data_IF_313001090044
#
_entry.id   IF_313001090044
#
_cell.length_a   1.000
_cell.length_b   1.000
_cell.length_c   1.000
_cell.angle_alpha   90.00
_cell.angle_beta   90.00
_cell.angle_gamma   90.00
#
_symmetry.space_group_name_H-M   'P 1'
#
loop_
_entity.id
_entity.type
_entity.pdbx_description
1 polymer ?
#
# COMPACT_ATOMS: atom_id res chain seq x y z
N UNK A 1 22.23 31.01 -14.37
CA UNK A 1 20.19 30.82 -13.62
C UNK A 1 19.59 29.79 -14.15
N UNK A 2 19.26 29.45 -15.31
CA UNK A 2 18.35 28.47 -15.96
C UNK A 2 18.31 27.51 -14.94
N UNK A 3 19.48 26.43 -14.14
CA UNK A 3 19.25 25.46 -13.59
C UNK A 3 18.42 25.70 -12.20
N UNK A 4 18.04 26.59 -11.42
CA UNK A 4 17.35 26.76 -10.81
C UNK A 4 15.77 27.05 -10.44
N UNK A 5 15.19 27.40 -11.83
CA UNK A 5 13.98 27.27 -12.13
C UNK A 5 13.39 25.65 -12.66
N UNK A 6 14.24 25.32 -13.02
CA UNK A 6 14.10 23.88 -13.30
C UNK A 6 13.94 22.69 -11.90
N UNK A 7 13.89 23.15 -11.04
CA UNK A 7 13.72 22.52 -9.57
C UNK A 7 12.55 23.01 -8.93
N UNK A 8 12.23 24.11 -9.28
CA UNK A 8 10.69 24.46 -8.43
C UNK A 8 9.26 23.97 -9.33
N UNK A 9 9.59 22.79 -10.00
CA UNK A 9 8.03 22.43 -10.88
C UNK A 9 7.15 21.69 -9.81
N UNK A 10 5.76 22.14 -9.63
CA UNK A 10 5.17 21.55 -8.13
C UNK A 10 4.92 19.65 -8.38
N UNK A 11 4.92 19.31 -9.99
CA UNK A 11 4.89 17.97 -10.17
C UNK A 11 5.55 17.30 -9.82
N UNK A 12 6.83 17.92 -9.77
CA UNK A 12 8.73 17.14 -9.55
C UNK A 12 8.34 15.86 -8.41
N UNK A 13 7.57 15.81 -7.25
CA UNK A 13 7.38 15.37 -6.68
C UNK A 13 6.41 13.92 -6.65
N UNK A 14 4.90 14.69 -7.13
CA UNK A 14 4.34 13.17 -7.59
C UNK A 14 4.75 12.51 -8.68
N UNK A 15 5.40 13.10 -9.59
CA UNK A 15 6.49 12.02 -10.81
C UNK A 15 7.02 11.24 -9.89
N UNK A 16 8.45 11.31 -9.04
CA UNK A 16 8.74 11.04 -8.22
C UNK A 16 8.58 10.02 -7.76
N UNK A 17 7.40 10.10 -7.07
CA UNK A 17 6.78 9.13 -6.05
C UNK A 17 5.91 7.94 -7.26
N UNK A 18 5.17 8.31 -8.22
CA UNK A 18 4.79 7.89 -9.31
C UNK A 18 5.52 6.54 -9.78
N UNK A 19 6.73 7.14 -10.52
CA UNK A 19 7.90 6.44 -10.42
C UNK A 19 8.44 5.04 -10.01
N UNK A 20 8.45 5.70 -8.48
CA UNK A 20 9.29 5.14 -7.07
C UNK A 20 8.12 3.64 -7.01
N UNK A 21 6.74 4.22 -7.12
CA UNK A 21 5.47 2.98 -7.28
C UNK A 21 5.55 2.43 -8.27
N UNK A 22 5.98 2.77 -9.51
CA UNK A 22 6.06 1.69 -10.69
C UNK A 22 7.22 0.92 -10.47
N UNK A 23 8.31 1.44 -10.18
CA UNK A 23 9.59 0.61 -10.14
C UNK A 23 8.97 0.28 -8.87
N UNK A 24 9.04 -0.07 -7.69
CA UNK A 24 8.35 -1.29 -6.71
C UNK A 24 7.26 -2.23 -7.31
N UNK A 25 6.44 -1.54 -7.84
CA UNK A 25 5.31 -2.50 -8.50
C UNK A 25 5.47 -3.37 -9.49
N UNK A 26 6.84 -2.76 -10.59
CA UNK A 26 7.70 -3.80 -11.75
C UNK A 26 8.29 -5.06 -10.82
N UNK A 27 8.84 -4.13 -9.78
CA UNK A 27 9.95 -5.29 -8.62
C UNK A 27 9.16 -6.71 -7.89
N UNK A 28 8.29 -6.26 -7.65
CA UNK A 28 7.14 -6.99 -7.14
C UNK A 28 6.77 -8.13 -7.93
N UNK A 29 6.05 -7.72 -9.05
CA UNK A 29 5.74 -8.48 -10.43
C UNK A 29 7.06 -9.92 -10.99
N UNK A 30 7.71 -8.65 -10.59
CA UNK A 30 9.18 -10.31 -11.69
C UNK A 30 9.75 -11.04 -10.62
N UNK A 31 9.84 -10.52 -9.33
CA UNK A 31 10.08 -11.31 -8.05
C UNK A 31 9.37 -12.02 -8.16
N UNK A 32 8.14 -12.42 -8.24
CA UNK A 32 6.76 -13.16 -8.17
C UNK A 32 6.47 -13.72 -6.72
N UNK A 33 6.13 -12.77 -5.89
CA UNK A 33 6.04 -13.30 -3.95
C UNK A 33 4.95 -14.55 -4.13
N UNK A 34 4.24 -15.26 -4.99
CA UNK A 34 3.52 -15.78 -4.88
C UNK A 34 4.20 -17.35 -4.88
N UNK A 35 5.12 -17.47 -5.70
CA UNK A 35 6.03 -18.63 -5.70
C UNK A 35 7.78 -18.66 -5.10
N UNK A 36 7.65 -17.54 -4.53
CA UNK A 36 8.27 -17.53 -3.36
C UNK A 36 8.46 -17.77 -2.07
N UNK A 37 8.84 -19.00 -1.40
CA UNK A 37 8.72 -19.48 0.06
C UNK A 37 9.11 -18.59 1.26
N UNK A 38 9.86 -17.50 0.58
CA UNK A 38 10.53 -16.44 1.78
C UNK A 38 9.39 -15.68 2.84
N UNK A 39 10.05 -15.90 3.58
CA UNK A 39 9.59 -15.33 5.09
C UNK A 39 9.37 -13.70 4.96
N UNK A 40 9.06 -12.89 3.89
CA UNK A 40 9.35 -11.31 3.85
C UNK A 40 8.42 -10.44 5.26
N UNK A 41 8.01 -11.25 5.92
CA UNK A 41 7.12 -10.18 7.12
C UNK A 41 8.44 -10.58 8.44
N UNK A 42 9.28 -10.10 9.02
CA UNK A 42 10.21 -10.29 9.86
C UNK A 42 9.00 -10.52 11.15
N UNK A 43 8.09 -9.40 11.65
CA UNK A 43 7.25 -9.75 12.14
C UNK A 43 6.68 -11.44 12.61
N UNK A 44 6.06 -11.50 10.91
CA UNK A 44 5.39 -13.07 11.03
C UNK A 44 6.71 -13.87 11.44
N UNK A 45 8.01 -13.99 11.07
CA UNK A 45 8.83 -14.97 11.39
C UNK A 45 9.38 -14.46 13.01
N UNK A 46 8.88 -13.85 13.64
CA UNK A 46 9.57 -13.79 15.51
C UNK A 46 8.48 -13.71 16.14
N UNK A 47 7.08 -13.83 15.54
CA UNK A 47 5.83 -13.84 16.72
C UNK A 47 5.06 -14.99 16.01
N UNK A 48 5.01 -15.29 15.12
CA UNK A 48 4.19 -16.43 14.50
C UNK A 48 2.78 -15.45 13.77
N UNK A 49 2.63 -14.41 14.41
CA UNK A 49 1.75 -13.77 14.38
C UNK A 49 1.31 -12.64 12.60
N UNK A 50 0.56 -12.83 12.40
CA UNK A 50 0.41 -12.40 10.65
C UNK A 50 -0.31 -10.96 10.91
N UNK A 51 0.86 -9.70 10.55
CA UNK A 51 1.16 -8.50 10.55
C UNK A 51 -0.22 -7.97 9.48
N UNK A 52 -0.72 -6.96 9.62
CA UNK A 52 -1.99 -6.29 8.54
C UNK A 52 -0.91 -5.61 7.36
N UNK A 53 -0.18 -5.77 6.96
CA UNK A 53 0.76 -5.62 5.46
C UNK A 53 1.41 -7.44 5.06
N UNK A 54 1.23 -8.21 5.89
CA UNK A 54 1.58 -9.70 5.11
C UNK A 54 0.35 -10.11 4.37
N UNK A 55 1.19 -10.77 3.61
CA UNK A 55 0.46 -10.93 1.68
C UNK A 55 0.35 -9.53 1.12
N UNK A 56 0.89 -8.58 1.44
CA UNK A 56 0.08 -7.24 0.61
C UNK A 56 1.38 -7.15 -0.43
N UNK A 57 2.71 -7.86 -0.68
CA UNK A 57 3.02 -7.96 -1.76
C UNK A 57 2.88 -9.16 -2.73
N UNK A 58 2.35 -9.90 -2.62
CA UNK A 58 1.33 -10.79 -2.96
C UNK A 58 -0.01 -10.15 -3.66
N UNK A 59 -0.80 -9.69 -2.97
CA UNK A 59 -2.37 -8.65 -3.29
C UNK A 59 -1.45 -7.71 -4.15
N UNK A 60 -0.58 -7.11 -3.93
CA UNK A 60 -0.04 -6.36 -5.18
C UNK A 60 0.26 -7.04 -6.64
N UNK A 61 0.53 -7.95 -6.17
CA UNK A 61 1.12 -9.19 -7.41
C UNK A 61 0.03 -9.56 -8.43
N UNK A 62 -1.34 -9.99 -7.60
CA UNK A 62 -2.54 -10.43 -7.39
C UNK A 62 -3.18 -9.88 -8.81
N UNK A 63 -3.31 -8.08 -8.23
CA UNK A 63 -4.07 -7.21 -8.39
C UNK A 63 -2.97 -6.50 -10.13
N UNK A 64 -1.91 -6.87 -10.28
CA UNK A 64 -1.46 -5.94 -11.41
C UNK A 64 -1.64 -7.30 -12.40
N UNK A 65 -1.71 -8.67 -11.95
CA UNK A 65 -2.22 -9.72 -13.11
C UNK A 65 -3.77 -9.59 -13.29
N UNK A 66 -4.22 -8.88 -13.09
CA UNK A 66 -5.86 -8.85 -12.87
C UNK A 66 -6.54 -10.45 -11.80
N UNK A 67 -5.88 -10.70 -10.67
CA UNK A 67 -6.24 -11.21 -10.25
C UNK A 67 -7.22 -10.69 -9.14
N UNK A 68 -8.09 -10.47 -8.87
CA UNK A 68 -8.35 -9.66 -7.90
C UNK A 68 -8.86 -10.62 -6.67
N UNK A 69 -9.79 -12.08 -6.94
CA UNK A 69 -9.94 -13.15 -5.41
C UNK A 69 -9.32 -13.09 -5.08
N UNK A 70 -7.95 -13.71 -5.62
CA UNK A 70 -6.42 -13.71 -4.84
C UNK A 70 -5.95 -12.57 -4.83
N UNK A 71 -6.04 -11.47 -4.95
CA UNK A 71 -5.50 -10.22 -4.41
C UNK A 71 -6.51 -10.02 -2.83
N UNK A 72 -7.76 -10.29 -2.89
CA UNK A 72 -8.81 -9.92 -1.83
C UNK A 72 -8.35 -11.37 -0.73
N UNK A 73 -7.97 -12.17 -1.01
CA UNK A 73 -7.65 -13.46 0.11
C UNK A 73 -6.24 -12.41 0.64
N UNK A 74 -4.96 -12.75 -0.05
CA UNK A 74 -3.60 -12.22 0.37
C UNK A 74 -4.27 -10.95 0.88
N UNK A 75 -4.80 -9.79 1.07
CA UNK A 75 -4.75 -9.16 1.78
C UNK A 75 -5.98 -7.56 1.42
N UNK A 76 -7.25 -8.20 2.46
CA UNK A 76 -8.33 -7.31 1.95
C UNK A 76 -8.39 -6.52 2.03
N UNK A 77 -7.71 -5.98 3.44
CA UNK A 77 -7.08 -4.68 4.26
C UNK A 77 -6.39 -3.75 2.99
N UNK A 78 -5.61 -4.12 2.36
CA UNK A 78 -4.77 -3.37 1.12
C UNK A 78 -5.57 -3.05 -0.12
N UNK A 79 -6.26 -3.95 -0.38
CA UNK A 79 -7.30 -3.74 -1.79
C UNK A 79 -8.38 -2.80 -1.46
N UNK A 80 -9.02 -2.90 -0.41
CA UNK A 80 -10.32 -2.11 0.03
C UNK A 80 -9.33 -0.57 0.28
N UNK A 81 -8.10 -0.05 0.84
CA UNK A 81 -7.24 0.86 0.76
C UNK A 81 -6.90 1.53 -0.68
N UNK A 82 -6.80 0.56 -1.57
CA UNK A 82 -6.37 1.02 -2.76
C UNK A 82 -6.86 1.75 -3.52
N UNK A 83 -8.15 2.12 -3.57
CA UNK A 83 -8.98 3.74 -4.30
C UNK A 83 -8.99 4.45 -3.47
N UNK A 84 -8.62 4.79 -2.11
CA UNK A 84 -8.77 6.01 -0.97
C UNK A 84 -7.20 6.22 -1.43
N UNK A 85 -6.27 5.38 -1.48
CA UNK A 85 -4.46 5.96 -1.67
C UNK A 85 -4.91 6.60 -3.10
N UNK A 86 -5.53 5.90 -4.14
CA UNK A 86 -5.56 6.48 -5.66
C UNK A 86 -6.32 7.51 -5.47
N UNK A 87 -7.12 8.24 -5.06
CA UNK A 87 -7.73 9.26 -4.82
C UNK A 87 -6.92 10.44 -4.01
N UNK A 88 -6.24 9.65 -2.67
CA UNK A 88 -5.66 11.07 -2.05
C UNK A 88 -4.29 11.65 -3.31
N UNK A 89 -3.72 10.60 -3.93
CA UNK A 89 -2.52 10.59 -4.48
C UNK A 89 -3.08 11.72 -5.44
N UNK A 90 -4.27 11.87 -6.39
CA UNK A 90 -4.58 12.32 -7.35
C UNK A 90 -5.10 14.02 -6.57
N UNK A 91 -5.70 13.99 -5.44
CA UNK A 91 -5.83 15.04 -5.65
C UNK A 91 -5.27 15.82 -4.99
N UNK A 92 -4.00 15.11 -4.36
CA UNK A 92 -2.37 15.63 -3.88
C UNK A 92 -1.83 16.00 -4.77
N UNK A 93 -1.67 15.79 -6.29
CA UNK A 93 -1.24 16.35 -7.51
C UNK A 93 -1.98 17.25 -7.72
N UNK A 94 -3.68 17.37 -8.28
CA UNK A 94 -4.64 18.26 -8.40
C UNK A 94 -4.50 19.66 -7.28
N UNK A 95 -4.11 19.28 -6.17
CA UNK A 95 -3.44 20.66 -5.41
C UNK A 95 -2.69 21.28 -5.61
N UNK A 96 -1.40 20.60 -6.34
CA UNK A 96 0.03 20.57 -6.47
C UNK A 96 -0.23 22.01 -7.51
N UNK A 97 -1.16 21.12 -8.76
CA UNK A 97 -1.12 21.77 -10.17
C UNK A 97 -1.91 23.23 -10.26
N UNK A 98 -2.70 23.31 -8.69
CA UNK A 98 -3.32 24.51 -8.49
C UNK A 98 -2.43 25.25 -7.97
N UNK A 99 -1.52 25.34 -7.31
CA UNK A 99 -0.82 26.15 -6.02
C UNK A 99 -1.69 25.99 -4.88
N UNK A 100 -2.29 24.80 -4.74
CA UNK A 100 -3.11 24.67 -2.99
C UNK A 100 -2.30 24.08 -2.13
N UNK A 101 -2.46 24.33 -1.00
CA UNK A 101 -1.68 23.99 0.08
C UNK A 101 -1.82 22.42 0.52
N UNK A 102 -1.03 21.53 0.66
CA UNK A 102 -1.25 20.25 0.78
C UNK A 102 -2.48 20.17 1.96
N UNK A 103 -3.34 19.20 1.90
CA UNK A 103 -4.39 19.05 2.47
C UNK A 103 -4.24 18.46 4.40
N UNK A 104 -4.39 19.22 5.48
CA UNK A 104 -3.62 18.45 6.18
C UNK A 104 -4.91 17.51 6.63
N UNK A 105 -4.30 16.42 6.91
CA UNK A 105 -4.68 14.92 7.24
C UNK A 105 -5.06 15.37 8.95
N UNK A 106 -6.14 15.18 9.27
CA UNK A 106 -6.86 15.22 10.93
C UNK A 106 -6.31 14.25 11.44
N UNK A 107 -5.98 14.22 12.72
CA UNK A 107 -5.86 13.10 13.26
C UNK A 107 -6.49 12.15 13.89
N UNK A 108 -7.38 12.10 13.94
CA UNK A 108 -8.86 10.83 13.82
C UNK A 108 -8.59 10.33 12.59
N UNK A 109 -8.48 10.68 11.42
CA UNK A 109 -8.18 9.58 10.56
C UNK A 109 -7.07 9.04 10.84
N UNK A 110 -5.94 9.32 11.07
CA UNK A 110 -4.66 8.42 11.74
C UNK A 110 -4.55 8.05 12.60
N UNK A 111 -6.03 7.99 13.75
CA UNK A 111 -6.08 6.71 14.94
C UNK A 111 -6.89 5.97 14.42
N UNK A 112 -8.29 6.10 13.39
CA UNK A 112 -8.91 5.21 12.64
C UNK A 112 -8.07 4.12 12.05
N UNK A 113 -7.32 5.08 11.24
CA UNK A 113 -6.27 3.84 10.43
C UNK A 113 -5.36 2.93 11.02
N UNK A 114 -5.27 3.23 12.17
CA UNK A 114 -4.13 2.37 13.42
C UNK A 114 -5.34 1.62 14.30
N UNK A 115 -6.07 2.23 14.47
CA UNK A 115 -7.38 0.93 14.88
C UNK A 115 -7.61 -0.08 14.13
N UNK A 116 -8.31 0.34 13.24
CA UNK A 116 -8.75 -0.75 11.83
C UNK A 116 -7.29 -1.62 11.40
N UNK A 117 -6.31 -1.24 11.74
CA UNK A 117 -4.85 -2.21 11.16
C UNK A 117 -4.52 -2.91 12.30
N UNK A 118 -5.18 -2.19 13.68
CA UNK A 118 -4.60 -3.21 14.67
C UNK A 118 -5.88 -4.26 15.01
N UNK A 119 -7.32 -3.70 14.69
CA UNK A 119 -8.55 -5.22 14.63
C UNK A 119 -8.05 -5.67 13.43
N UNK A 120 -7.68 -5.65 12.67
CA UNK A 120 -7.51 -6.44 11.33
C UNK A 120 -6.43 -7.46 12.22
N UNK A 121 -5.36 -6.70 12.38
CA UNK A 121 -4.11 -7.60 13.19
C UNK A 121 -4.82 -8.98 14.02
N UNK A 122 -5.78 -8.39 15.19
CA UNK A 122 -6.52 -9.27 15.59
C UNK A 122 -7.19 -10.32 15.46
N UNK A 123 -8.00 -9.92 14.59
CA UNK A 123 -9.43 -10.70 13.70
C UNK A 123 -8.42 -11.79 12.90
N UNK A 124 -7.30 -11.19 11.89
CA UNK A 124 -7.02 -12.38 11.52
C UNK A 124 -6.19 -13.30 11.77
N UNK A 125 -5.83 -13.10 13.33
CA UNK A 125 -5.36 -14.51 13.86
C UNK A 125 -6.06 -15.11 14.50
N UNK A 126 -7.50 -14.83 14.55
CA UNK A 126 -8.36 -15.52 15.44
C UNK A 126 -8.15 -17.04 14.70
N UNK A 127 -7.99 -18.24 15.32
CA UNK A 127 -8.27 -19.46 14.88
C UNK A 127 -9.41 -19.40 13.88
N UNK A 128 -10.84 -19.35 14.19
CA UNK A 128 -12.18 -18.99 13.19
C UNK A 128 -12.21 -18.47 12.40
N UNK A 129 -10.69 -17.55 11.87
CA UNK A 129 -10.96 -16.64 10.63
C UNK A 129 -10.09 -17.02 9.76
N UNK A 130 -9.46 -18.77 9.94
CA UNK A 130 -8.31 -18.86 9.09
C UNK A 130 -8.33 -18.82 7.32
N UNK A 131 -9.56 -18.24 6.95
CA UNK A 131 -9.62 -17.48 5.59
C UNK A 131 -8.88 -16.44 5.37
N UNK A 132 -8.82 -15.51 6.39
CA UNK A 132 -8.37 -14.15 6.21
C UNK A 132 -6.49 -14.18 6.18
N UNK A 133 -6.29 -15.73 6.19
CA UNK A 133 -4.40 -16.00 6.08
C UNK A 133 -4.36 -15.91 4.93
N UNK A 134 -3.17 -15.42 4.67
CA UNK A 134 -2.55 -15.42 3.53
C UNK A 134 -1.92 -16.71 2.90
N UNK A 135 -2.23 -17.16 1.69
CA UNK A 135 -1.80 -18.35 1.59
C UNK A 135 -0.25 -18.45 1.29
#
# INVERSE_FOLDING_TARGET
>A
MAVTELERSPLRAPRRVAAMLGLATAGVVIFDPQHTHVPLCPFHAMTGWWCPLCGGLRAVNATVRGHLGAALHDNVLLIAALPLVAWMFVDWTLRLRAGRPARRWPRSATVLLVVLGIAFTIVRNLPALGALRPT
#
